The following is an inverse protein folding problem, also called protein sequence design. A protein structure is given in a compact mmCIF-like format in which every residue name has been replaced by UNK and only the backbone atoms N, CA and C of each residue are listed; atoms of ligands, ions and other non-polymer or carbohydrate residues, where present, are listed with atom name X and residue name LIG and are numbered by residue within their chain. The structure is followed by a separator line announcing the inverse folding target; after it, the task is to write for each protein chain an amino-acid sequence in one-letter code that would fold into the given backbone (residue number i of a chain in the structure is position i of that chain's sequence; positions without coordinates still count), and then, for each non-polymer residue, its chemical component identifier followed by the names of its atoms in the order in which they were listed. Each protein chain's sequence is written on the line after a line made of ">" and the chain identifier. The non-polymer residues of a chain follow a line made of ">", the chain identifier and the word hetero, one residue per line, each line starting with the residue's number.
data_IF_892343786469
#
_entry.id   IF_892343786469
#
_cell.length_a   1.000
_cell.length_b   1.000
_cell.length_c   1.000
_cell.angle_alpha   90.00
_cell.angle_beta   90.00
_cell.angle_gamma   90.00
#
_symmetry.space_group_name_H-M   'P 1'
#
loop_
_entity.id
_entity.type
_entity.pdbx_description
1 polymer ?
#
# COMPACT_ATOMS: atom_id res chain seq x y z
N UNK A 1 0.53 62.75 -6.35
CA UNK A 1 0.41 61.45 -5.55
C UNK A 1 0.74 59.93 -6.00
N UNK A 2 2.12 59.50 -6.02
CA UNK A 2 2.03 58.12 -6.44
C UNK A 2 2.33 56.91 -5.37
N UNK A 3 1.28 56.29 -4.74
CA UNK A 3 1.58 55.31 -4.18
C UNK A 3 1.51 53.73 -4.82
N UNK A 4 3.23 53.54 -5.02
CA UNK A 4 3.76 52.51 -6.13
C UNK A 4 4.29 51.17 -5.39
N UNK A 5 3.59 50.44 -5.63
CA UNK A 5 4.65 49.02 -6.21
C UNK A 5 4.49 47.93 -4.93
N UNK A 6 3.90 48.09 -3.46
CA UNK A 6 3.61 47.50 -2.49
C UNK A 6 3.34 45.40 -3.08
N UNK A 7 2.19 45.65 -4.21
CA UNK A 7 1.60 44.33 -4.15
C UNK A 7 2.14 43.08 -4.97
N UNK A 8 3.53 43.40 -6.01
CA UNK A 8 4.10 42.60 -6.62
C UNK A 8 5.21 42.04 -5.96
N UNK A 9 6.07 41.85 -4.77
CA UNK A 9 7.40 41.37 -4.52
C UNK A 9 6.75 40.34 -3.43
N UNK A 10 5.42 39.90 -3.23
CA UNK A 10 5.24 38.79 -2.35
C UNK A 10 4.62 37.69 -3.35
N UNK A 11 4.16 37.79 -4.27
CA UNK A 11 3.72 36.61 -5.47
C UNK A 11 5.14 35.83 -5.82
N UNK A 12 5.93 36.29 -5.94
CA UNK A 12 6.97 35.41 -6.29
C UNK A 12 7.46 34.36 -5.09
N UNK A 13 7.58 34.54 -4.07
CA UNK A 13 7.88 33.91 -2.67
C UNK A 13 6.80 32.83 -2.54
N UNK A 14 5.53 33.40 -2.72
CA UNK A 14 4.05 32.18 -2.47
C UNK A 14 4.47 31.60 -3.71
N UNK A 15 4.43 32.01 -4.93
CA UNK A 15 4.52 30.69 -5.87
C UNK A 15 5.77 29.83 -5.76
N UNK A 16 6.87 29.99 -5.28
CA UNK A 16 8.03 29.52 -5.17
C UNK A 16 7.43 28.10 -3.94
N UNK A 17 6.86 28.00 -2.70
CA UNK A 17 6.74 28.03 -1.91
C UNK A 17 5.50 26.72 -2.33
N UNK A 18 4.43 27.55 -2.95
CA UNK A 18 3.36 26.69 -3.48
C UNK A 18 3.54 25.28 -4.39
N UNK A 19 4.89 25.61 -5.26
CA UNK A 19 4.80 24.79 -6.03
C UNK A 19 5.95 23.22 -5.81
N UNK A 20 6.56 23.81 -4.48
CA UNK A 20 7.57 23.48 -3.35
C UNK A 20 6.87 22.09 -2.56
N UNK A 21 5.32 22.53 -2.17
CA UNK A 21 4.59 21.57 -1.14
C UNK A 21 3.69 21.25 -2.28
N UNK A 22 3.22 21.25 -3.38
CA UNK A 22 2.52 20.34 -4.59
C UNK A 22 3.48 19.40 -4.95
N UNK A 23 4.32 19.71 -5.18
CA UNK A 23 5.96 18.75 -5.97
C UNK A 23 6.44 17.79 -4.34
N UNK A 24 6.19 18.17 -3.03
CA UNK A 24 6.20 17.26 -2.35
C UNK A 24 5.14 16.60 -2.22
N UNK A 25 4.10 17.10 -2.07
CA UNK A 25 2.46 16.14 -1.80
C UNK A 25 2.59 15.03 -2.67
N UNK A 26 3.16 15.20 -4.56
CA UNK A 26 3.32 13.96 -5.28
C UNK A 26 4.00 13.34 -5.17
N UNK A 27 5.18 13.38 -4.47
CA UNK A 27 5.73 12.04 -4.12
C UNK A 27 5.22 11.44 -3.14
N UNK A 28 4.74 12.17 -1.96
CA UNK A 28 4.58 11.14 -1.14
C UNK A 28 3.28 10.29 -1.08
N UNK A 29 2.17 11.33 -2.11
CA UNK A 29 1.01 10.72 -2.47
C UNK A 29 1.31 9.56 -3.69
N UNK A 30 2.33 9.68 -4.52
CA UNK A 30 2.29 8.42 -4.85
C UNK A 30 3.27 6.97 -4.71
N UNK A 31 3.46 7.29 -3.27
CA UNK A 31 4.62 6.12 -2.41
C UNK A 31 3.73 5.21 -2.24
N UNK A 32 2.45 4.62 -2.13
CA UNK A 32 1.97 3.38 -2.62
C UNK A 32 0.98 2.86 -2.95
N UNK A 33 0.18 3.44 -3.93
CA UNK A 33 -1.22 2.74 -4.42
C UNK A 33 -0.72 1.31 -4.98
N UNK A 34 -0.24 0.33 -4.44
CA UNK A 34 -0.26 -0.75 -4.14
C UNK A 34 -0.45 -1.68 -5.57
N UNK A 35 -0.52 -1.44 -6.85
CA UNK A 35 -0.41 -1.46 -7.84
C UNK A 35 0.73 -2.62 -8.40
N UNK A 36 1.83 -2.62 -7.97
CA UNK A 36 3.52 -3.17 -8.52
C UNK A 36 3.77 -3.85 -7.29
N UNK A 37 3.32 -5.27 -7.68
CA UNK A 37 3.50 -6.27 -6.68
C UNK A 37 4.58 -7.35 -7.38
N UNK A 38 5.29 -8.26 -6.75
CA UNK A 38 6.43 -8.67 -7.06
C UNK A 38 6.16 -10.09 -7.36
N UNK A 39 6.30 -10.89 -8.73
CA UNK A 39 6.37 -12.21 -8.65
C UNK A 39 6.00 -13.18 -7.41
N UNK A 40 4.91 -14.16 -7.31
CA UNK A 40 4.50 -14.39 -5.77
C UNK A 40 5.62 -15.79 -5.60
N UNK A 41 6.21 -15.34 -3.98
CA UNK A 41 6.85 -16.45 -3.17
C UNK A 41 6.50 -17.07 -2.08
N UNK A 42 7.21 -18.38 -2.46
CA UNK A 42 6.51 -19.41 -1.39
C UNK A 42 7.43 -19.29 0.00
N UNK A 43 6.42 -19.25 1.00
CA UNK A 43 6.92 -19.45 2.21
C UNK A 43 5.99 -20.50 3.38
N UNK A 44 6.31 -21.72 3.43
CA UNK A 44 5.99 -22.58 4.48
C UNK A 44 4.65 -23.41 3.41
N UNK A 45 3.72 -23.09 3.86
CA UNK A 45 2.44 -23.86 3.01
C UNK A 45 1.48 -22.46 2.25
N UNK A 46 1.82 -21.16 2.53
CA UNK A 46 1.32 -20.35 1.47
C UNK A 46 2.13 -19.81 0.91
N UNK A 47 1.80 -18.86 -0.34
CA UNK A 47 2.44 -18.00 -1.03
C UNK A 47 2.09 -16.47 -0.74
N UNK A 48 2.99 -15.37 -0.84
CA UNK A 48 2.93 -14.03 -0.93
C UNK A 48 3.51 -13.32 -1.92
N UNK A 49 3.09 -11.79 -2.01
CA UNK A 49 3.50 -11.12 -2.90
C UNK A 49 3.89 -9.73 -2.28
N UNK A 50 5.02 -9.17 -2.64
CA UNK A 50 5.74 -8.16 -1.68
C UNK A 50 5.32 -6.92 -2.28
N UNK A 51 5.36 -5.76 -2.43
CA UNK A 51 4.63 -4.34 -2.95
C UNK A 51 6.28 -3.70 -3.35
N UNK A 52 6.70 -3.62 -4.60
CA UNK A 52 8.27 -3.11 -4.76
C UNK A 52 8.77 -1.90 -4.78
N UNK A 53 6.93 -1.11 -4.41
CA UNK A 53 7.27 0.14 -4.11
C UNK A 53 8.21 0.77 -2.23
N UNK A 54 7.11 -0.38 -1.43
CA UNK A 54 7.14 0.49 0.35
C UNK A 54 7.12 -1.00 0.82
N UNK A 55 7.31 -2.41 0.22
CA UNK A 55 7.63 -3.48 0.84
C UNK A 55 6.70 -4.33 1.98
N UNK A 56 5.27 -3.44 1.39
CA UNK A 56 4.21 -3.88 2.48
C UNK A 56 3.83 -5.59 1.71
N UNK A 57 3.09 -6.50 2.64
CA UNK A 57 3.37 -8.06 2.11
C UNK A 57 1.41 -7.97 2.06
N UNK A 58 1.14 -9.21 0.65
CA UNK A 58 -0.34 -10.18 0.73
C UNK A 58 -0.39 -11.69 0.49
N UNK A 59 -0.99 -12.04 0.84
CA UNK A 59 -1.54 -13.47 0.38
C UNK A 59 -1.60 -13.71 -0.98
N UNK A 60 -0.95 -14.53 -1.68
CA UNK A 60 -1.40 -15.41 -3.00
C UNK A 60 -1.76 -16.31 -3.09
N UNK A 61 -3.32 -16.67 -3.65
CA UNK A 61 -3.56 -17.97 -4.16
C UNK A 61 -3.21 -18.51 -4.88
N UNK A 62 -1.96 -19.51 -5.09
CA UNK A 62 -1.53 -20.14 -6.56
C UNK A 62 -2.23 -20.96 -7.14
N UNK A 63 -3.23 -21.57 -6.38
CA UNK A 63 -4.56 -22.25 -7.54
C UNK A 63 -5.01 -21.60 -8.44
N UNK A 64 -5.70 -20.10 -7.28
CA UNK A 64 -6.34 -18.96 -8.11
C UNK A 64 -5.61 -18.14 -9.17
N UNK A 65 -4.38 -18.53 -9.01
CA UNK A 65 -3.50 -17.19 -8.82
C UNK A 65 -4.19 -15.65 -8.81
N UNK A 66 -3.85 -15.58 -7.63
CA UNK A 66 -4.89 -13.97 -7.45
C UNK A 66 -4.35 -14.02 -5.80
N UNK A 67 -3.73 -12.37 -5.67
CA UNK A 67 -4.03 -11.83 -4.20
C UNK A 67 -5.17 -11.74 -3.23
N UNK A 68 -4.48 -12.34 -2.51
CA UNK A 68 -6.30 -12.43 -1.17
C UNK A 68 -5.36 -11.87 -0.31
N UNK A 69 -6.81 -11.73 1.13
CA UNK A 69 -6.81 -11.15 2.50
C UNK A 69 -6.15 -9.69 2.48
N UNK A 70 -6.02 -8.98 3.80
CA UNK A 70 -5.23 -8.34 4.07
C UNK A 70 -3.62 -8.05 3.69
N UNK A 71 -3.43 -6.97 4.04
CA UNK A 71 -2.29 -6.27 3.66
C UNK A 71 -1.26 -6.23 5.11
N UNK A 72 -0.17 -6.49 5.03
CA UNK A 72 0.45 -6.18 6.59
C UNK A 72 2.52 -6.48 6.40
N UNK A 73 2.73 -5.82 6.71
CA UNK A 73 4.34 -5.90 6.94
C UNK A 73 4.79 -7.36 7.58
N UNK A 74 4.27 -7.77 8.60
CA UNK A 74 4.52 -9.05 9.36
C UNK A 74 3.72 -10.30 8.28
N UNK A 75 4.23 -11.18 8.07
CA UNK A 75 3.91 -12.42 7.27
C UNK A 75 3.36 -13.29 7.66
N UNK A 76 3.72 -13.27 8.97
CA UNK A 76 3.68 -14.20 10.26
C UNK A 76 2.22 -13.91 10.57
N UNK A 77 2.11 -12.55 10.79
CA UNK A 77 0.70 -11.98 10.86
C UNK A 77 -0.18 -12.43 10.29
N UNK A 78 0.34 -12.60 8.95
CA UNK A 78 -1.29 -12.57 7.65
C UNK A 78 -1.16 -14.33 8.27
N UNK A 79 -0.46 -15.14 7.79
CA UNK A 79 -0.49 -16.81 7.77
C UNK A 79 -1.26 -17.28 9.15
N UNK A 80 -1.05 -16.35 9.83
CA UNK A 80 -1.72 -17.20 11.40
C UNK A 80 -3.57 -16.29 11.45
N UNK A 81 -3.39 -15.25 10.88
CA UNK A 81 -4.81 -14.93 10.63
C UNK A 81 -5.62 -15.42 9.56
N UNK A 82 -5.42 -16.59 8.15
CA UNK A 82 -5.51 -16.93 7.44
C UNK A 82 -6.23 -18.46 7.73
N UNK A 83 -5.08 -19.44 8.60
CA UNK A 83 -5.04 -20.19 9.24
C UNK A 83 -6.13 -20.38 10.34
N UNK A 84 -6.45 -19.33 11.09
CA UNK A 84 -7.43 -19.30 11.72
C UNK A 84 -8.88 -19.08 11.13
N UNK A 85 -9.04 -18.07 9.90
CA UNK A 85 -10.27 -18.24 9.03
C UNK A 85 -10.78 -19.53 8.77
N UNK A 86 -9.64 -20.74 8.30
CA UNK A 86 -9.52 -21.62 7.74
C UNK A 86 -10.45 -22.76 8.31
N UNK A 87 -9.95 -22.91 10.01
CA UNK A 87 -9.94 -23.13 11.03
C UNK A 87 -11.43 -23.36 11.71
N UNK A 88 -11.75 -21.41 11.67
CA UNK A 88 -13.63 -20.55 11.85
C UNK A 88 -14.36 -21.85 10.27
N UNK A 89 -13.62 -21.81 9.35
CA UNK A 89 -14.49 -22.07 7.80
C UNK A 89 -14.94 -23.33 7.88
N UNK A 90 -13.94 -24.49 9.19
CA UNK A 90 -14.42 -26.09 9.03
C UNK A 90 -15.03 -26.06 10.41
N UNK A 91 -16.45 -26.09 10.65
CA UNK A 91 -17.21 -26.67 11.19
C UNK A 91 -18.43 -27.12 10.71
N UNK A 92 -18.33 -27.99 9.79
CA UNK A 92 -19.38 -28.93 9.60
C UNK A 92 -19.10 -30.14 8.29
N UNK A 93 -17.73 -31.04 8.56
CA UNK A 93 -17.10 -32.39 8.02
C UNK A 93 -17.32 -33.56 9.12
N UNK A 94 -18.54 -33.33 10.02
CA UNK A 94 -18.83 -34.37 10.96
C UNK A 94 -18.94 -35.72 9.69
N UNK A 95 -17.75 -36.71 9.48
CA UNK A 95 -18.51 -37.92 9.03
C UNK A 95 -19.81 -38.55 9.12
N UNK A 96 -20.71 -39.12 8.17
CA UNK A 96 -21.71 -39.58 8.69
C UNK A 96 -22.17 -41.13 9.31
#
# INVERSE_FOLDING_TARGET
>A
MAADGKKSRWKVPLGIMATGVAGAAVLVLRGCWHRKMSWPVRYQEHSYQVCLGCGIKRLFDEKLFRAYGPYSYDLNRLISQDQAKRTEDQPQQRPA
#
